data_IF_345096953447
#
_entry.id   IF_345096953447
#
_cell.length_a   1.000
_cell.length_b   1.000
_cell.length_c   1.000
_cell.angle_alpha   90.00
_cell.angle_beta   90.00
_cell.angle_gamma   90.00
#
_symmetry.space_group_name_H-M   'P 1'
#
loop_
_entity.id
_entity.type
_entity.pdbx_description
1 polymer ?
#
# COMPACT_ATOMS: atom_id res chain seq x y z
N UNK A 1 -1.84 -4.77 8.73
CA UNK A 1 -0.74 -4.70 9.37
C UNK A 1 -0.76 -5.16 10.57
N UNK A 2 0.71 -5.83 11.01
CA UNK A 2 0.37 -6.51 12.23
C UNK A 2 1.31 -4.58 13.15
N UNK A 3 0.57 -3.97 13.95
CA UNK A 3 1.37 -2.95 14.41
C UNK A 3 2.63 -3.30 15.34
N UNK A 4 2.93 -4.80 15.80
CA UNK A 4 3.38 -5.03 16.81
C UNK A 4 4.07 -6.51 16.64
N UNK A 5 5.16 -6.63 16.52
CA UNK A 5 5.74 -8.13 16.59
C UNK A 5 7.23 -8.60 17.48
N UNK A 6 7.35 -9.37 17.87
CA UNK A 6 8.68 -9.36 18.62
C UNK A 6 9.50 -10.79 18.04
N UNK A 7 10.80 -10.79 17.25
CA UNK A 7 11.53 -11.68 17.09
C UNK A 7 12.66 -12.18 17.79
N UNK A 8 13.13 -13.21 18.36
CA UNK A 8 14.31 -13.38 18.61
C UNK A 8 15.74 -13.15 17.59
N UNK A 9 16.66 -12.39 18.20
CA UNK A 9 17.57 -12.26 17.01
C UNK A 9 18.36 -13.40 16.58
N UNK A 10 18.63 -13.98 17.11
CA UNK A 10 19.14 -15.33 16.46
C UNK A 10 17.94 -16.29 15.75
N UNK A 11 16.35 -15.73 15.92
CA UNK A 11 16.06 -16.09 14.84
C UNK A 11 15.74 -15.71 13.35
N UNK A 12 15.72 -14.06 13.83
CA UNK A 12 16.10 -12.98 12.79
C UNK A 12 17.67 -12.82 11.67
N UNK A 13 18.89 -13.53 12.76
CA UNK A 13 19.59 -13.04 11.61
C UNK A 13 19.55 -15.12 11.09
N UNK A 14 19.74 -15.74 11.69
CA UNK A 14 19.25 -17.03 10.89
C UNK A 14 17.98 -17.35 9.50
N UNK A 15 17.59 -16.44 9.48
CA UNK A 15 16.26 -15.78 8.85
C UNK A 15 16.79 -15.17 7.22
N UNK A 16 17.94 -14.61 7.75
CA UNK A 16 18.51 -13.69 6.72
C UNK A 16 18.62 -12.22 6.64
N UNK A 17 17.67 -12.26 7.86
CA UNK A 17 17.30 -10.41 8.09
C UNK A 17 15.79 -9.72 6.89
N UNK A 18 16.01 -8.13 6.73
CA UNK A 18 14.77 -8.31 5.60
C UNK A 18 15.62 -8.18 4.92
N UNK A 19 14.78 -8.06 3.54
CA UNK A 19 14.83 -8.31 2.05
C UNK A 19 14.87 -6.63 1.69
N UNK A 20 16.00 -6.12 1.60
CA UNK A 20 16.11 -4.42 0.35
C UNK A 20 15.59 -4.51 -0.40
N UNK A 21 14.59 -5.54 -1.02
CA UNK A 21 14.33 -5.52 -2.54
C UNK A 21 12.71 -5.79 -2.30
N UNK A 22 12.32 -5.90 -1.20
CA UNK A 22 10.76 -4.85 -0.38
C UNK A 22 10.69 -4.08 0.49
N UNK A 23 11.11 -2.99 0.16
CA UNK A 23 11.32 -1.36 1.05
C UNK A 23 9.86 -1.07 1.44
N UNK A 24 8.68 -1.59 0.69
CA UNK A 24 7.28 -1.38 1.44
C UNK A 24 6.64 -2.60 2.22
N UNK A 25 7.53 -3.48 2.23
CA UNK A 25 6.67 -5.22 3.27
C UNK A 25 7.49 -5.81 3.51
N UNK A 26 8.77 -5.38 3.82
CA UNK A 26 9.85 -5.57 4.77
C UNK A 26 9.18 -6.56 5.78
N UNK A 27 8.33 -6.04 6.57
CA UNK A 27 7.60 -6.72 7.75
C UNK A 27 6.88 -8.03 7.55
N UNK A 28 6.05 -7.88 6.54
CA UNK A 28 5.59 -8.72 5.70
C UNK A 28 6.02 -10.05 5.51
N UNK A 29 7.45 -9.49 4.46
CA UNK A 29 8.37 -10.97 4.27
C UNK A 29 9.22 -11.80 5.54
N UNK A 30 9.34 -10.40 6.43
CA UNK A 30 9.82 -11.38 7.87
C UNK A 30 8.73 -12.20 8.32
N UNK A 31 7.68 -11.63 8.81
CA UNK A 31 6.17 -12.81 9.13
C UNK A 31 6.48 -13.78 8.51
N UNK A 32 6.37 -13.65 7.39
CA UNK A 32 6.32 -15.37 6.01
C UNK A 32 7.48 -16.47 6.11
N UNK A 33 8.55 -15.53 6.14
CA UNK A 33 9.73 -15.71 6.75
C UNK A 33 9.95 -17.00 8.33
N UNK A 34 9.59 -16.08 9.34
CA UNK A 34 9.27 -16.77 10.94
C UNK A 34 8.14 -17.73 10.28
N UNK A 35 7.14 -17.25 10.09
CA UNK A 35 5.82 -18.86 10.08
C UNK A 35 6.21 -19.76 9.01
N UNK A 36 7.29 -19.91 8.37
CA UNK A 36 7.89 -21.39 7.29
C UNK A 36 8.61 -21.82 8.52
N UNK A 37 9.86 -21.55 9.18
CA UNK A 37 10.66 -21.95 9.81
C UNK A 37 10.30 -22.38 11.58
N UNK A 38 9.49 -21.44 12.01
CA UNK A 38 9.56 -21.38 13.45
C UNK A 38 8.06 -20.69 13.63
N UNK A 39 7.60 -21.62 15.30
CA UNK A 39 5.84 -21.17 15.71
C UNK A 39 6.05 -19.46 15.82
N UNK A 40 5.12 -18.68 15.53
CA UNK A 40 4.27 -18.03 15.91
C UNK A 40 3.44 -17.71 16.93
N UNK A 41 3.74 -17.02 17.79
CA UNK A 41 2.38 -17.04 19.01
C UNK A 41 1.93 -15.54 19.05
N UNK A 42 0.55 -15.89 18.88
CA UNK A 42 -0.65 -14.27 18.75
C UNK A 42 -0.93 -14.25 20.47
N UNK A 43 -1.04 -13.09 20.54
CA UNK A 43 -1.24 -12.76 21.85
C UNK A 43 -2.25 -11.64 21.88
N UNK A 44 -3.79 -12.24 21.95
CA UNK A 44 -5.08 -11.28 22.32
C UNK A 44 -4.81 -10.59 23.21
N UNK A 45 -4.34 -9.29 23.12
CA UNK A 45 -4.21 -7.84 23.81
C UNK A 45 -3.89 -7.08 22.75
N UNK A 46 -4.37 -5.62 23.18
CA UNK A 46 -3.59 -4.68 22.71
C UNK A 46 -2.48 -3.88 23.26
N UNK A 47 -1.47 -4.68 22.63
CA UNK A 47 -0.03 -4.10 23.29
C UNK A 47 1.05 -3.11 22.85
N UNK A 48 0.67 -2.58 21.67
CA UNK A 48 0.65 -0.68 21.05
C UNK A 48 -0.23 -0.04 20.17
N UNK A 49 0.12 1.18 20.58
CA UNK A 49 -0.98 2.01 19.72
C UNK A 49 -0.14 2.10 18.33
N UNK A 50 -0.58 2.84 17.22
CA UNK A 50 0.19 2.96 15.78
C UNK A 50 -0.74 4.40 15.34
N UNK A 51 0.19 5.12 15.49
CA UNK A 51 0.00 6.54 15.00
C UNK A 51 0.09 6.84 13.53
N UNK A 52 -1.15 7.12 13.54
CA UNK A 52 -1.89 7.49 11.57
C UNK A 52 -1.36 8.69 11.25
N UNK A 53 -0.78 9.38 10.07
CA UNK A 53 -0.61 10.83 9.76
C UNK A 53 -0.95 11.05 8.03
N UNK A 54 -1.19 11.72 7.57
CA UNK A 54 -2.33 11.69 6.21
C UNK A 54 -0.39 11.49 5.17
N UNK A 55 0.39 12.17 5.78
CA UNK A 55 1.91 12.27 5.00
C UNK A 55 2.62 11.30 5.51
N UNK A 56 2.06 9.87 5.93
CA UNK A 56 3.09 8.76 6.17
C UNK A 56 3.62 7.81 5.19
N UNK A 57 4.75 7.66 4.87
CA UNK A 57 4.90 6.36 4.02
C UNK A 57 3.83 5.35 3.51
N UNK A 58 3.43 4.77 4.26
CA UNK A 58 2.82 4.03 3.75
C UNK A 58 0.95 4.64 3.22
N UNK A 59 1.00 5.67 3.65
CA UNK A 59 -0.22 6.41 2.76
C UNK A 59 0.44 6.78 1.48
N UNK A 60 1.48 7.13 1.01
CA UNK A 60 2.08 7.61 -0.13
C UNK A 60 2.81 5.94 -1.17
N UNK A 61 2.60 5.27 -0.48
CA UNK A 61 2.79 3.73 -0.85
C UNK A 61 1.22 2.75 -1.27
N UNK A 62 0.67 3.25 -0.71
CA UNK A 62 -0.98 2.76 -1.09
C UNK A 62 -1.26 3.40 -2.14
N UNK A 63 -1.40 5.10 -2.05
CA UNK A 63 -1.30 5.33 -3.14
C UNK A 63 -0.92 4.81 -5.06
N UNK A 64 0.32 5.19 -4.89
CA UNK A 64 0.74 4.19 -6.23
C UNK A 64 0.57 2.87 -6.08
N UNK A 65 0.40 2.11 -5.11
CA UNK A 65 0.20 0.69 -5.08
C UNK A 65 0.85 -0.80 -5.62
N UNK A 66 2.34 0.37 -5.26
CA UNK A 66 3.40 -0.89 -5.14
C UNK A 66 3.74 -1.56 -4.23
N UNK A 67 2.80 -1.48 -3.06
CA UNK A 67 2.85 -2.21 -1.30
C UNK A 67 2.12 -3.78 -2.13
N UNK A 68 1.40 -3.25 -3.01
CA UNK A 68 0.13 -4.77 -3.37
C UNK A 68 1.06 -5.56 -3.99
N UNK A 69 2.13 -4.89 -5.33
CA UNK A 69 2.54 -6.01 -6.21
C UNK A 69 3.82 -6.48 -5.17
N UNK A 70 4.54 -6.05 -4.28
CA UNK A 70 5.61 -6.92 -3.54
C UNK A 70 4.83 -7.50 -2.86
N UNK A 71 4.04 -6.89 -1.73
CA UNK A 71 2.84 -8.62 -1.05
C UNK A 71 2.47 -9.60 -2.16
N UNK A 72 1.92 -9.11 -3.49
CA UNK A 72 1.83 -10.33 -4.18
C UNK A 72 3.07 -11.42 -4.40
N UNK A 73 4.61 -10.68 -4.38
CA UNK A 73 5.35 -11.47 -4.91
C UNK A 73 5.97 -12.36 -3.31
N UNK A 74 5.56 -12.04 -2.19
CA UNK A 74 6.15 -11.77 -1.43
C UNK A 74 5.29 -13.67 -1.00
N UNK A 75 3.71 -13.22 -0.97
CA UNK A 75 2.73 -14.06 -0.95
C UNK A 75 3.21 -15.13 -1.96
N UNK A 76 3.53 -15.10 -3.08
CA UNK A 76 3.85 -16.07 -3.93
C UNK A 76 5.40 -17.03 -3.76
N UNK A 77 6.45 -16.50 -3.05
CA UNK A 77 7.42 -16.99 -2.87
C UNK A 77 7.04 -17.74 -1.13
N UNK A 78 6.42 -17.69 -0.50
CA UNK A 78 6.66 -18.06 1.02
C UNK A 78 4.86 -18.90 1.26
N UNK A 79 3.96 -18.33 0.59
CA UNK A 79 3.13 -19.29 0.82
C UNK A 79 2.43 -20.46 0.04
N UNK A 80 1.41 -21.59 0.85
CA UNK A 80 1.14 -22.66 -0.37
C UNK A 80 0.28 -22.28 -1.11
N UNK A 81 0.16 -23.12 -2.23
CA UNK A 81 -0.46 -23.07 -3.40
C UNK A 81 -2.09 -22.30 -3.50
N UNK A 82 -2.69 -22.62 -2.83
CA UNK A 82 -3.97 -22.01 -2.74
C UNK A 82 -3.77 -20.66 -2.07
N UNK A 83 -3.19 -20.61 -0.72
CA UNK A 83 -3.08 -19.39 0.13
C UNK A 83 -2.20 -18.46 -0.70
N UNK A 84 -1.30 -18.96 -1.92
CA UNK A 84 -0.84 -17.58 -2.51
C UNK A 84 -1.53 -17.00 -3.77
N UNK A 85 -2.50 -18.43 -3.96
CA UNK A 85 -3.34 -17.73 -5.39
C UNK A 85 -4.09 -16.77 -4.70
N UNK A 86 -4.97 -16.65 -3.58
CA UNK A 86 -5.90 -16.37 -3.02
C UNK A 86 -5.13 -15.08 -2.76
N UNK A 87 -4.45 -14.94 -1.84
CA UNK A 87 -3.28 -13.93 -1.65
C UNK A 87 -2.84 -12.74 -2.93
N UNK A 88 -2.33 -13.50 -3.81
CA UNK A 88 -2.24 -12.50 -5.44
C UNK A 88 -3.01 -12.38 -5.79
N UNK A 89 -4.54 -13.10 -6.29
CA UNK A 89 -5.52 -11.94 -6.56
C UNK A 89 -6.11 -10.79 -5.81
N UNK A 90 -6.35 -10.89 -4.62
CA UNK A 90 -6.79 -9.73 -3.85
C UNK A 90 -5.70 -8.62 -3.89
N UNK A 91 -4.40 -9.22 -4.06
CA UNK A 91 -3.18 -7.79 -4.04
C UNK A 91 -3.22 -7.37 -5.89
N UNK A 92 -3.22 -7.95 -6.74
CA UNK A 92 -3.81 -7.46 -7.86
C UNK A 92 -4.43 -6.59 -7.75
N UNK A 93 -5.85 -7.77 -7.65
CA UNK A 93 -7.50 -6.76 -8.01
C UNK A 93 -7.08 -5.02 -6.85
N UNK A 94 -6.82 -5.43 -5.92
CA UNK A 94 -6.01 -3.63 -4.87
C UNK A 94 -5.33 -2.80 -5.81
N UNK A 95 -4.39 -3.30 -6.76
CA UNK A 95 -3.53 -2.55 -7.86
C UNK A 95 -4.13 -1.77 -8.74
N UNK A 96 -5.07 -2.96 -9.24
CA UNK A 96 -5.98 -2.52 -10.88
C UNK A 96 -6.80 -1.09 -10.32
N UNK A 97 -7.78 -1.66 -8.94
CA UNK A 97 -8.41 -0.63 -8.92
C UNK A 97 -7.60 0.50 -7.72
N UNK A 98 -6.72 0.59 -7.63
CA UNK A 98 -5.75 2.16 -7.21
C UNK A 98 -5.34 2.40 -8.85
N UNK A 99 -4.76 2.00 -9.23
CA UNK A 99 -4.58 2.47 -10.57
C UNK A 99 -5.36 3.22 -11.53
N UNK A 100 -6.32 2.42 -12.11
CA UNK A 100 -7.62 3.32 -12.04
C UNK A 100 -8.49 4.47 -11.75
N UNK A 101 -8.43 4.37 -10.34
CA UNK A 101 -8.69 5.55 -9.40
C UNK A 101 -7.49 6.61 -9.63
N UNK A 102 -6.70 6.53 -9.28
CA UNK A 102 -5.29 7.63 -9.78
C UNK A 102 -5.84 8.21 -11.20
N UNK A 103 -6.51 7.16 -12.39
CA UNK A 103 -6.43 7.89 -13.74
C UNK A 103 -7.62 8.71 -13.93
N UNK A 104 -8.35 8.62 -12.80
CA UNK A 104 -9.48 9.30 -12.50
C UNK A 104 -9.50 10.31 -11.92
N UNK A 105 -9.01 10.42 -10.69
CA UNK A 105 -8.35 11.86 -9.86
C UNK A 105 -7.57 12.56 -10.95
N UNK A 106 -6.42 11.96 -11.42
CA UNK A 106 -6.13 12.59 -12.39
C UNK A 106 -6.65 13.59 -13.54
N UNK A 107 -7.40 12.72 -13.86
CA UNK A 107 -8.46 13.53 -14.91
C UNK A 107 -9.13 14.34 -14.54
N UNK A 108 -10.30 14.12 -13.70
CA UNK A 108 -10.71 15.19 -12.85
C UNK A 108 -10.11 16.12 -12.43
N UNK A 109 -8.38 16.12 -11.58
CA UNK A 109 -7.80 17.16 -11.39
C UNK A 109 -7.39 18.28 -12.76
N UNK A 110 -7.02 17.79 -13.58
CA UNK A 110 -6.93 17.89 -14.93
C UNK A 110 -8.01 19.16 -15.76
N UNK A 111 -8.93 18.31 -15.49
CA UNK A 111 -10.53 19.42 -16.23
C UNK A 111 -10.54 20.43 -15.26
N UNK A 112 -10.24 20.28 -14.06
CA UNK A 112 -10.84 21.87 -13.01
C UNK A 112 -9.74 22.51 -12.99
N UNK A 113 -8.24 22.37 -13.54
CA UNK A 113 -7.68 22.95 -14.10
C UNK A 113 -7.71 23.81 -15.29
N UNK A 114 -8.18 23.04 -16.18
CA UNK A 114 -8.33 23.73 -17.94
C UNK A 114 -10.14 24.85 -17.08
N UNK A 115 -10.83 24.21 -16.52
CA UNK A 115 -12.06 25.36 -16.11
C UNK A 115 -11.40 26.44 -15.37
N UNK A 116 -10.35 26.69 -14.92
CA UNK A 116 -9.97 27.98 -13.73
C UNK A 116 -10.32 29.09 -15.04
N UNK A 117 -9.34 28.97 -16.02
CA UNK A 117 -9.40 29.84 -17.04
C UNK A 117 -10.74 30.41 -17.48
N UNK A 118 -11.81 29.26 -17.62
CA UNK A 118 -12.62 29.78 -18.40
C UNK A 118 -13.79 30.12 -17.39
N UNK A 119 -13.63 30.37 -16.19
CA UNK A 119 -14.33 31.57 -15.31
C UNK A 119 -13.55 33.01 -15.31
N UNK A 120 -12.62 32.71 -15.07
CA UNK A 120 -11.89 34.41 -15.15
C UNK A 120 -12.37 35.04 -16.67
N UNK A 121 -13.35 34.67 -17.57
CA UNK A 121 -13.29 35.01 -18.92
C UNK A 121 -15.03 35.11 -18.65
N UNK A 122 -15.57 34.49 -18.24
CA UNK A 122 -17.30 34.95 -17.84
C UNK A 122 -17.59 36.19 -17.07
N UNK A 123 -16.96 36.82 -16.59
CA UNK A 123 -17.07 38.45 -16.00
C UNK A 123 -17.17 39.24 -17.36
N UNK A 124 -16.33 38.91 -18.66
CA UNK A 124 -16.11 39.88 -19.55
C UNK A 124 -17.82 39.38 -20.60
N UNK A 125 -17.73 38.42 -20.51
CA UNK A 125 -18.84 37.95 -21.44
C UNK A 125 -20.79 38.75 -20.75
N UNK A 126 -20.67 39.52 -20.01
CA UNK A 126 -21.93 39.48 -19.48
C UNK A 126 -22.10 41.10 -19.33
N UNK A 127 -20.82 41.76 -19.69
CA UNK A 127 -20.73 43.30 -19.92
C UNK A 127 -20.84 43.74 -21.34
N UNK A 128 -20.70 42.85 -22.31
CA UNK A 128 -21.03 42.93 -23.61
C UNK A 128 -22.47 42.99 -24.28
N UNK A 129 -23.75 42.59 -22.91
CA UNK A 129 -24.57 42.27 -23.75
C UNK A 129 -25.46 42.87 -22.64
N UNK A 130 -25.14 44.23 -22.43
CA UNK A 130 -26.29 44.90 -21.37
C UNK A 130 -26.67 46.10 -22.70
#
# INVERSE_FOLDING_TARGET
MLAFSITRRDCFDALGGFDERYPNSQDYDLVLKVMKDYKFLFIDKVLAKYRIHEDSMSSNMINDGTIYLETANIAATYLPRFGSLVRISEMLTKFCYRRIMNLFEFKYNYLMKSTKHLKEFYPYYLSEHK
#
